data_IF_574096104620
#
_entry.id   IF_574096104620
#
_cell.length_a   1.000
_cell.length_b   1.000
_cell.length_c   1.000
_cell.angle_alpha   90.00
_cell.angle_beta   90.00
_cell.angle_gamma   90.00
#
_symmetry.space_group_name_H-M   'P 1'
#
loop_
_entity.id
_entity.type
_entity.pdbx_description
1 polymer ?
#
# COMPACT_ATOMS: atom_id res chain seq x y z
N UNK A 1 17.22 27.63 -6.34
CA UNK A 1 16.80 26.91 -4.71
C UNK A 1 15.19 26.47 -5.02
N UNK A 2 15.29 25.18 -4.45
CA UNK A 2 13.79 24.29 -4.75
C UNK A 2 13.07 25.60 -3.46
N UNK A 3 11.54 25.60 -3.89
CA UNK A 3 10.88 26.37 -3.27
C UNK A 3 10.27 25.29 -1.38
N UNK A 4 10.62 26.55 -0.22
CA UNK A 4 10.04 25.67 1.10
C UNK A 4 8.87 24.92 0.74
N UNK A 5 8.05 25.63 0.19
CA UNK A 5 6.52 25.01 0.14
C UNK A 5 6.47 23.65 -0.99
N UNK A 6 7.34 23.42 -1.67
CA UNK A 6 7.23 22.34 -2.42
C UNK A 6 7.86 20.93 -1.67
N UNK A 7 8.98 21.74 -0.92
CA UNK A 7 10.01 20.56 -0.10
C UNK A 7 8.96 20.08 1.32
N UNK A 8 8.27 20.47 1.25
CA UNK A 8 7.12 20.54 2.76
C UNK A 8 5.87 19.60 1.96
N UNK A 9 5.49 19.94 0.92
CA UNK A 9 3.86 19.55 0.49
C UNK A 9 4.41 18.55 -0.49
N UNK A 10 5.44 18.16 -1.28
CA UNK A 10 5.87 16.72 -1.48
C UNK A 10 5.66 15.63 -0.57
N UNK A 11 6.57 15.18 0.41
CA UNK A 11 6.75 14.52 1.57
C UNK A 11 4.84 14.45 1.86
N UNK A 12 4.36 15.30 2.50
CA UNK A 12 2.65 15.40 2.82
C UNK A 12 2.11 14.82 1.84
N UNK A 13 2.47 15.42 0.51
CA UNK A 13 1.00 14.43 -0.58
C UNK A 13 2.08 13.10 -0.68
N UNK A 14 3.03 12.59 -0.43
CA UNK A 14 3.69 11.17 -1.05
C UNK A 14 2.71 10.25 0.35
N UNK A 15 2.82 10.79 1.50
CA UNK A 15 1.96 10.08 2.06
C UNK A 15 0.64 9.75 1.97
N UNK A 16 0.20 10.93 1.73
CA UNK A 16 -1.73 10.55 1.50
C UNK A 16 -1.70 9.50 0.31
N UNK A 17 -1.23 9.69 -0.88
CA UNK A 17 -0.88 9.12 -1.92
C UNK A 17 -0.26 7.74 -1.75
N UNK A 18 0.56 7.27 -0.64
CA UNK A 18 0.89 6.09 -0.17
C UNK A 18 -0.37 5.63 0.24
N UNK A 19 -1.12 5.74 1.45
CA UNK A 19 -2.43 5.00 1.79
C UNK A 19 -3.54 5.10 1.06
N UNK A 20 -3.83 6.30 -0.04
CA UNK A 20 -4.98 6.23 -1.05
C UNK A 20 -4.48 4.82 -1.79
N UNK A 21 -3.07 4.72 -2.29
CA UNK A 21 -2.45 4.14 -3.28
C UNK A 21 -2.76 2.26 -3.24
N UNK A 22 -2.30 2.08 -1.96
CA UNK A 22 -2.43 1.24 -0.76
C UNK A 22 -3.83 0.68 -0.94
N UNK A 23 -4.69 1.55 -0.58
CA UNK A 23 -6.18 1.32 -0.62
C UNK A 23 -6.59 0.93 -1.97
N UNK A 24 -6.23 2.04 -2.62
CA UNK A 24 -7.16 1.53 -4.08
C UNK A 24 -6.42 0.20 -5.05
N UNK A 25 -4.90 -0.25 -4.79
CA UNK A 25 -4.37 -1.55 -4.83
C UNK A 25 -4.97 -2.78 -4.00
N UNK A 26 -5.66 -2.64 -3.08
CA UNK A 26 -5.73 -3.83 -2.05
C UNK A 26 -7.48 -4.20 -3.08
N UNK A 27 -8.01 -2.94 -2.64
CA UNK A 27 -9.34 -2.72 -3.53
C UNK A 27 -9.37 -3.80 -5.14
N UNK A 28 -8.55 -3.68 -6.24
CA UNK A 28 -8.13 -3.95 -7.01
C UNK A 28 -7.69 -5.58 -7.20
N UNK A 29 -6.66 -5.83 -6.09
CA UNK A 29 -6.57 -7.32 -5.66
C UNK A 29 -7.35 -8.10 -5.68
N UNK A 30 -8.69 -7.50 -4.22
CA UNK A 30 -9.47 -8.22 -4.47
C UNK A 30 -10.81 -8.63 -5.00
N UNK A 31 -10.88 -7.61 -6.19
CA UNK A 31 -11.51 -7.75 -7.71
C UNK A 31 -10.98 -8.39 -8.72
N UNK A 32 -9.59 -8.60 -8.43
CA UNK A 32 -9.15 -9.53 -9.61
C UNK A 32 -9.26 -10.93 -9.04
N UNK A 33 -8.57 -10.93 -8.28
CA UNK A 33 -8.24 -12.28 -7.14
C UNK A 33 -9.35 -13.09 -5.88
N UNK A 34 -10.44 -12.13 -5.95
CA UNK A 34 -11.36 -12.97 -4.73
C UNK A 34 -10.63 -13.09 -3.33
N UNK A 35 -9.33 -12.48 -3.31
CA UNK A 35 -8.62 -13.08 -2.26
C UNK A 35 -8.21 -11.34 -1.50
N UNK A 36 -8.05 -11.39 0.21
CA UNK A 36 -7.31 -10.53 0.83
C UNK A 36 -5.93 -10.05 0.11
N UNK A 37 -5.76 -8.74 -0.29
CA UNK A 37 -4.31 -8.31 -0.93
C UNK A 37 -3.08 -9.16 0.07
N UNK A 38 -2.03 -9.34 -0.05
CA UNK A 38 -0.76 -9.76 1.00
C UNK A 38 -0.16 -8.17 1.31
N UNK A 39 -1.46 -7.67 2.80
CA UNK A 39 -0.48 -6.75 3.21
C UNK A 39 -0.11 -7.40 4.54
N UNK A 40 0.79 -6.38 5.40
CA UNK A 40 1.47 -6.94 6.67
C UNK A 40 0.07 -6.94 7.87
N UNK A 41 -0.95 -6.29 7.55
CA UNK A 41 -2.24 -5.96 8.19
C UNK A 41 -3.16 -8.10 7.86
N UNK A 42 -3.25 -8.04 6.33
CA UNK A 42 -3.74 -9.47 6.70
C UNK A 42 -2.99 -10.39 6.80
N UNK A 43 -1.45 -10.66 6.66
CA UNK A 43 -0.75 -11.48 7.39
C UNK A 43 -0.45 -11.89 8.61
N UNK A 44 -0.52 -10.51 9.66
CA UNK A 44 -0.56 -10.84 11.06
C UNK A 44 -2.03 -11.24 11.18
N UNK A 45 -3.06 -10.94 10.82
CA UNK A 45 -4.36 -11.56 10.96
C UNK A 45 -4.52 -12.98 10.50
N UNK A 46 -4.31 -13.20 9.45
CA UNK A 46 -3.38 -15.09 9.20
C UNK A 46 -3.10 -15.83 10.28
N UNK A 47 -1.88 -15.22 10.22
CA UNK A 47 -1.07 -15.71 11.72
C UNK A 47 -1.86 -16.22 12.68
N UNK A 48 -2.45 -15.41 13.25
CA UNK A 48 -3.10 -15.12 14.71
C UNK A 48 -4.29 -16.48 14.79
N UNK A 49 -4.82 -16.16 13.18
CA UNK A 49 -6.36 -17.10 13.53
C UNK A 49 -5.62 -18.29 12.58
N UNK A 50 -4.67 -18.47 12.09
CA UNK A 50 -3.85 -20.12 12.07
C UNK A 50 -3.37 -20.46 13.68
N UNK A 51 -2.90 -19.50 14.66
CA UNK A 51 -2.19 -19.65 16.05
C UNK A 51 -3.16 -20.13 16.95
N UNK A 52 -4.67 -19.16 16.80
CA UNK A 52 -6.13 -19.46 17.28
C UNK A 52 -6.53 -21.16 17.27
N UNK A 53 -6.91 -21.22 15.96
CA UNK A 53 -7.06 -22.59 15.12
C UNK A 53 -6.43 -24.00 16.12
N UNK A 54 -4.70 -23.43 15.94
CA UNK A 54 -3.75 -24.88 16.34
C UNK A 54 -3.77 -24.39 18.46
N UNK A 55 -4.93 -23.75 18.56
CA UNK A 55 -4.83 -23.74 19.91
C UNK A 55 -6.14 -24.13 20.86
N UNK A 56 -7.20 -23.76 19.31
CA UNK A 56 -8.48 -25.06 19.64
C UNK A 56 -8.32 -26.54 19.63
N UNK A 57 -7.55 -27.18 18.41
CA UNK A 57 -7.12 -28.44 18.38
C UNK A 57 -6.20 -29.27 19.39
N UNK A 58 -5.92 -28.41 19.97
CA UNK A 58 -4.69 -28.73 21.40
C UNK A 58 -6.08 -28.70 22.13
N UNK A 59 -7.09 -28.10 22.16
CA UNK A 59 -7.92 -28.36 23.54
C UNK A 59 -9.13 -29.42 22.71
N UNK A 60 -9.28 -29.65 21.63
CA UNK A 60 -9.77 -30.84 21.00
C UNK A 60 -9.51 -32.16 20.70
N UNK A 61 -8.30 -31.95 21.54
CA UNK A 61 -7.56 -33.33 22.07
C UNK A 61 -6.90 -33.56 20.48
N UNK A 62 -6.09 -33.21 19.34
CA UNK A 62 -5.97 -33.62 18.06
C UNK A 62 -4.38 -34.07 18.65
N UNK A 63 -3.76 -34.70 18.15
CA UNK A 63 -2.65 -35.45 17.91
C UNK A 63 -1.17 -33.97 17.32
N UNK A 64 -0.11 -34.19 17.36
CA UNK A 64 1.08 -33.24 17.59
C UNK A 64 1.23 -33.06 16.25
N UNK A 65 0.73 -33.90 15.15
CA UNK A 65 1.16 -33.98 13.81
C UNK A 65 -0.15 -33.38 13.32
N UNK A 66 -1.46 -33.68 13.58
CA UNK A 66 -2.46 -32.80 13.28
C UNK A 66 -2.31 -31.71 13.31
N UNK A 67 -1.89 -31.03 14.30
CA UNK A 67 -1.47 -29.73 14.64
C UNK A 67 -1.09 -29.14 13.62
N UNK A 68 0.07 -29.72 13.54
CA UNK A 68 1.03 -29.20 12.77
C UNK A 68 0.79 -29.06 11.08
N UNK A 69 -0.07 -30.23 10.93
CA UNK A 69 -1.10 -29.72 9.51
C UNK A 69 -1.89 -28.57 9.34
N UNK A 70 -1.75 -27.81 10.79
CA UNK A 70 -2.41 -26.94 10.90
C UNK A 70 -1.52 -25.62 10.21
N UNK A 71 -0.91 -25.50 8.75
CA UNK A 71 -0.15 -24.91 8.27
C UNK A 71 -0.87 -23.37 8.30
N UNK A 72 0.28 -22.27 8.79
CA UNK A 72 -0.44 -20.95 8.15
C UNK A 72 -0.60 -20.85 6.54
N UNK A 73 -1.70 -20.54 6.83
CA UNK A 73 -2.47 -19.70 5.62
C UNK A 73 -1.74 -18.54 4.22
N UNK A 74 -0.74 -18.31 5.47
CA UNK A 74 0.40 -17.11 4.83
C UNK A 74 1.58 -17.79 4.18
N UNK A 75 1.79 -19.26 4.89
CA UNK A 75 2.64 -19.96 3.88
C UNK A 75 2.50 -21.01 2.46
N UNK A 76 1.07 -20.55 2.58
CA UNK A 76 0.77 -21.41 1.19
C UNK A 76 0.35 -20.03 -0.12
N UNK A 77 0.51 -19.01 0.10
CA UNK A 77 0.29 -17.87 -0.63
C UNK A 77 1.31 -18.12 -1.60
N UNK A 78 1.18 -18.15 -2.89
CA UNK A 78 2.54 -18.59 -3.63
C UNK A 78 3.61 -17.18 -4.36
N UNK A 79 4.59 -17.20 -4.15
CA UNK A 79 5.70 -16.58 -4.46
C UNK A 79 5.14 -15.68 -5.48
N UNK A 80 4.88 -16.37 -6.89
CA UNK A 80 4.48 -15.21 -7.80
C UNK A 80 3.31 -14.19 -7.74
N UNK A 81 2.58 -14.61 -6.71
CA UNK A 81 1.33 -13.74 -6.21
C UNK A 81 2.52 -12.61 -5.21
N UNK A 82 2.77 -12.89 -4.63
CA UNK A 82 3.43 -11.97 -3.60
C UNK A 82 4.30 -10.97 -4.77
N UNK A 83 4.93 -11.63 -5.46
CA UNK A 83 5.99 -10.80 -6.33
C UNK A 83 5.03 -9.68 -7.55
N UNK A 84 3.67 -10.34 -7.89
CA UNK A 84 3.21 -9.84 -9.08
C UNK A 84 2.41 -8.47 -7.71
N UNK A 85 2.04 -8.38 -6.57
CA UNK A 85 1.44 -7.44 -6.08
C UNK A 85 2.37 -6.45 -5.33
N UNK A 86 3.71 -6.96 -4.63
CA UNK A 86 4.99 -6.34 -5.32
C UNK A 86 5.10 -4.79 -5.99
N UNK A 87 5.33 -5.37 -7.31
CA UNK A 87 5.06 -5.18 -8.66
C UNK A 87 4.24 -3.81 -8.88
N UNK A 88 2.86 -4.08 -9.17
CA UNK A 88 1.99 -3.54 -8.78
C UNK A 88 1.52 -2.69 -7.90
N UNK A 89 1.93 -2.88 -6.75
CA UNK A 89 1.80 -1.77 -5.67
C UNK A 89 3.25 -0.57 -6.08
N UNK A 90 4.06 -1.46 -6.49
CA UNK A 90 5.01 -0.16 -6.94
C UNK A 90 5.38 0.60 -7.81
N UNK A 91 4.48 0.33 -8.49
CA UNK A 91 3.90 0.65 -10.34
C UNK A 91 3.14 2.06 -9.67
N UNK A 92 1.82 1.50 -9.20
CA UNK A 92 0.82 2.66 -8.39
C UNK A 92 1.24 3.63 -7.55
N UNK A 93 2.52 3.27 -6.94
CA UNK A 93 2.86 4.20 -5.68
C UNK A 93 3.94 5.13 -6.83
N UNK A 94 4.95 4.69 -7.58
CA UNK A 94 5.35 5.32 -8.53
C UNK A 94 5.00 6.63 -9.32
N UNK A 95 4.14 5.92 -10.26
CA UNK A 95 2.79 6.89 -10.81
C UNK A 95 2.24 7.92 -10.11
N UNK A 96 1.65 7.94 -8.80
CA UNK A 96 1.20 8.52 -7.72
C UNK A 96 2.22 9.73 -7.08
N UNK A 97 3.80 9.07 -7.34
CA UNK A 97 4.71 10.04 -7.06
C UNK A 97 5.22 10.99 -8.23
N UNK A 98 5.06 10.87 -9.04
CA UNK A 98 5.35 11.22 -10.36
C UNK A 98 3.92 12.37 -10.06
N UNK A 99 2.85 11.65 -10.30
CA UNK A 99 2.00 12.81 -10.56
C UNK A 99 1.60 13.81 -9.19
N UNK A 100 2.11 13.49 -8.33
CA UNK A 100 2.34 14.16 -6.93
C UNK A 100 3.31 15.72 -7.04
N UNK A 101 4.28 15.21 -7.53
CA UNK A 101 5.15 15.75 -8.24
C UNK A 101 4.98 17.25 -9.17
N UNK A 102 4.39 16.65 -10.12
CA UNK A 102 3.95 17.76 -11.34
C UNK A 102 2.87 18.69 -10.57
N UNK A 103 1.55 17.85 -9.57
CA UNK A 103 0.62 18.94 -9.37
C UNK A 103 1.21 19.61 -8.66
N UNK A 104 1.91 19.58 -7.55
CA UNK A 104 2.49 20.27 -6.53
C UNK A 104 3.91 21.39 -7.74
N UNK A 105 4.24 20.68 -7.96
CA UNK A 105 5.04 22.05 -9.22
C UNK A 105 4.15 22.94 -10.00
N UNK A 106 3.16 22.43 -10.55
CA UNK A 106 2.13 23.39 -10.86
C UNK A 106 1.53 24.15 -9.81
N UNK A 107 0.79 23.49 -9.20
CA UNK A 107 0.16 24.37 -7.78
C UNK A 107 1.05 25.38 -7.23
N UNK A 108 2.62 25.05 -6.94
CA UNK A 108 3.17 26.09 -6.82
C UNK A 108 3.47 27.54 -8.10
N UNK A 109 3.56 26.66 -8.77
CA UNK A 109 4.26 27.63 -9.51
C UNK A 109 2.51 28.79 -9.96
N UNK A 110 1.52 28.17 -10.28
CA UNK A 110 0.98 29.41 -9.62
C UNK A 110 0.67 30.06 -8.74
N UNK A 111 1.12 29.67 -7.84
CA UNK A 111 0.79 30.12 -6.34
C UNK A 111 2.26 31.19 -6.08
N UNK A 112 3.57 31.44 -6.92
CA UNK A 112 4.68 32.26 -6.92
C UNK A 112 4.44 32.48 -8.47
N UNK A 113 3.98 32.70 -9.48
CA UNK A 113 3.87 33.45 -10.36
C UNK A 113 2.84 34.63 -10.04
N UNK A 114 3.53 35.54 -9.84
CA UNK A 114 3.12 36.88 -9.93
C UNK A 114 2.46 37.62 -11.09
N UNK A 115 1.17 37.55 -11.16
CA UNK A 115 0.53 38.26 -12.13
C UNK A 115 1.46 39.19 -12.95
N UNK A 116 1.63 38.98 -14.36
CA UNK A 116 2.15 39.91 -15.24
C UNK A 116 1.96 41.49 -14.91
N UNK A 117 2.45 42.36 -14.16
CA UNK A 117 2.31 43.61 -14.28
C UNK A 117 2.31 43.94 -15.83
N UNK A 118 1.12 43.97 -16.30
CA UNK A 118 0.94 44.85 -17.09
C UNK A 118 1.72 46.04 -17.69
N UNK A 119 2.55 45.91 -18.57
CA UNK A 119 3.20 46.98 -19.02
C UNK A 119 2.73 48.71 -19.13
N UNK A 120 2.91 49.43 -18.09
CA UNK A 120 2.42 50.87 -17.97
C UNK A 120 3.02 51.24 -19.21
N UNK A 121 2.28 51.45 -20.82
CA UNK A 121 2.88 51.94 -21.81
C UNK A 121 3.80 53.52 -21.28
#
# INVERSE_FOLDING_TARGET
MANPLVSIAVPVAGLVAAAVGNKAAAAGWGAVFGEDAPTDKTQKALQKDAAQRRKQAKKDGLSKDEIAQIKDPSEQMPVWKMMLWATISGVVLQGLRVAAKRGTQVGVERLTTRRPRANRG
#
